data_IF_940176315736
#
_entry.id   IF_940176315736
#
_cell.length_a   1.000
_cell.length_b   1.000
_cell.length_c   1.000
_cell.angle_alpha   90.00
_cell.angle_beta   90.00
_cell.angle_gamma   90.00
#
_symmetry.space_group_name_H-M   'P 1'
#
loop_
_entity.id
_entity.type
_entity.pdbx_description
1 polymer ?
#
# COMPACT_ATOMS: atom_id res chain seq x y z
N UNK A 1 8.43 -5.29 -12.44
CA UNK A 1 8.02 -4.21 -11.19
C UNK A 1 6.64 -5.14 -10.43
N UNK A 2 6.86 -4.93 -9.79
CA UNK A 2 6.47 -5.77 -8.68
C UNK A 2 4.83 -5.15 -8.38
N UNK A 3 3.85 -6.15 -8.69
CA UNK A 3 2.19 -5.90 -8.40
C UNK A 3 1.93 -6.15 -6.90
N UNK A 4 0.87 -5.36 -6.70
CA UNK A 4 0.19 -5.87 -5.39
C UNK A 4 -1.57 -5.94 -5.80
N UNK A 5 -2.00 -7.24 -6.05
CA UNK A 5 -3.63 -7.38 -5.95
C UNK A 5 -4.17 -7.75 -4.54
N UNK A 6 -5.06 -6.79 -4.49
CA UNK A 6 -5.60 -6.67 -2.87
C UNK A 6 -7.25 -6.18 -2.88
N UNK A 7 -7.77 -6.48 -2.03
CA UNK A 7 -9.20 -5.36 -1.81
C UNK A 7 -8.97 -4.27 -1.37
N UNK A 8 -9.19 -3.33 -1.35
CA UNK A 8 -9.28 -2.38 -1.29
C UNK A 8 -10.00 -1.76 0.37
N UNK A 9 -9.34 -1.77 1.19
CA UNK A 9 -10.18 -1.48 2.66
C UNK A 9 -10.34 -0.29 3.07
N UNK A 10 -9.39 0.19 2.95
CA UNK A 10 -9.39 1.71 3.72
C UNK A 10 -8.46 2.76 2.76
N UNK A 11 -9.11 4.22 2.84
CA UNK A 11 -7.93 5.54 2.06
C UNK A 11 -7.97 6.25 3.65
N UNK A 12 -7.06 6.38 3.54
CA UNK A 12 -6.65 7.74 4.99
C UNK A 12 -5.54 8.33 5.20
N UNK A 13 -5.34 9.45 5.73
CA UNK A 13 -4.30 10.37 5.54
C UNK A 13 -3.68 9.99 6.83
N UNK A 14 -2.10 9.24 6.89
CA UNK A 14 -1.68 9.12 8.28
C UNK A 14 -0.76 10.47 8.84
N UNK A 15 -1.37 11.01 9.92
CA UNK A 15 -1.30 12.21 10.69
C UNK A 15 0.55 12.69 10.41
N UNK A 16 0.75 13.62 10.58
CA UNK A 16 2.21 14.13 10.57
C UNK A 16 2.80 12.96 11.76
N UNK A 17 3.83 12.94 11.78
CA UNK A 17 4.44 12.55 13.23
C UNK A 17 6.22 13.64 13.05
N UNK A 18 5.96 14.01 14.30
CA UNK A 18 7.99 14.27 14.66
C UNK A 18 8.62 13.30 15.76
N UNK A 19 9.71 13.30 15.09
CA UNK A 19 10.22 12.00 15.31
C UNK A 19 12.05 12.89 15.21
N UNK A 20 12.12 13.32 16.79
CA UNK A 20 13.17 13.92 17.05
C UNK A 20 13.10 15.43 16.66
N UNK A 21 14.56 15.66 15.47
CA UNK A 21 14.27 16.79 14.66
C UNK A 21 13.57 16.76 13.28
N UNK A 22 13.44 15.43 13.14
CA UNK A 22 12.75 15.05 11.74
C UNK A 22 11.04 14.93 11.60
N UNK A 23 10.81 16.17 10.81
CA UNK A 23 9.03 16.12 10.82
C UNK A 23 8.70 15.63 9.51
N UNK A 24 8.10 13.83 9.73
CA UNK A 24 7.16 13.78 8.82
C UNK A 24 5.82 13.74 8.44
N UNK A 25 5.64 14.73 7.19
CA UNK A 25 4.59 15.32 6.61
C UNK A 25 3.19 14.54 6.80
N UNK A 26 2.02 14.79 7.01
CA UNK A 26 0.73 13.88 6.70
C UNK A 26 1.13 13.14 5.24
N UNK A 27 0.02 11.94 5.09
CA UNK A 27 0.44 11.44 3.89
C UNK A 27 -0.81 10.59 3.53
N UNK A 28 -1.09 10.88 2.60
CA UNK A 28 -2.19 10.23 2.32
C UNK A 28 -1.48 8.04 1.98
N UNK A 29 -2.82 7.55 2.47
CA UNK A 29 -2.51 6.12 3.12
C UNK A 29 -3.60 5.08 2.25
N UNK A 30 -3.23 4.52 1.45
CA UNK A 30 -4.31 3.40 1.17
C UNK A 30 -4.14 1.45 2.10
N UNK A 31 -4.59 1.21 2.84
CA UNK A 31 -4.82 -0.57 2.95
C UNK A 31 -5.33 -1.34 2.01
N UNK A 32 -4.97 -2.40 1.28
CA UNK A 32 -5.18 -3.24 0.82
C UNK A 32 -4.78 -4.88 1.54
N UNK A 33 -6.06 -5.71 1.50
CA UNK A 33 -6.06 -6.68 1.50
C UNK A 33 -4.77 -8.06 0.50
N UNK A 34 -4.26 -8.01 0.72
CA UNK A 34 -3.68 -8.66 -0.42
C UNK A 34 -3.25 -10.35 0.27
N UNK A 35 -3.59 -10.96 -0.62
CA UNK A 35 -3.29 -12.76 -1.13
C UNK A 35 -1.86 -12.77 -1.04
N UNK A 36 -0.87 -13.70 -0.39
CA UNK A 36 0.43 -14.03 -0.03
C UNK A 36 0.40 -15.19 -0.75
N UNK A 37 1.15 -16.00 -1.44
CA UNK A 37 1.21 -17.89 -1.85
C UNK A 37 2.45 -17.71 -0.57
N UNK A 38 2.50 -18.96 0.09
CA UNK A 38 3.60 -19.46 0.57
C UNK A 38 4.55 -20.38 -0.27
N UNK A 39 5.40 -20.85 0.69
CA UNK A 39 6.69 -21.39 -0.62
C UNK A 39 6.20 -23.42 0.05
N UNK A 40 5.27 -23.55 0.95
CA UNK A 40 4.48 -24.46 1.51
C UNK A 40 3.58 -25.07 0.48
N UNK A 41 2.97 -24.04 0.06
CA UNK A 41 1.66 -23.77 -1.04
C UNK A 41 0.48 -23.46 -0.47
N UNK A 42 0.43 -22.77 0.91
CA UNK A 42 -0.24 -22.27 1.70
C UNK A 42 -0.78 -20.80 1.00
N UNK A 43 -1.64 -20.04 1.30
CA UNK A 43 -1.93 -18.91 1.13
C UNK A 43 -2.12 -18.07 2.37
N UNK A 44 -1.34 -16.78 2.59
CA UNK A 44 -1.75 -15.93 3.82
C UNK A 44 -1.97 -14.44 2.88
N UNK A 45 -3.54 -14.06 4.14
CA UNK A 45 -4.16 -12.79 3.54
C UNK A 45 -3.11 -11.95 4.50
N UNK A 46 -2.52 -10.57 4.17
CA UNK A 46 -1.72 -9.94 4.57
C UNK A 46 -2.03 -7.95 4.02
N UNK A 47 -2.27 -7.93 5.05
CA UNK A 47 -2.47 -6.01 5.56
C UNK A 47 -1.96 -5.31 4.95
N UNK A 48 -1.91 -4.68 3.38
CA UNK A 48 -0.53 -4.00 3.18
C UNK A 48 -1.27 -2.29 2.99
N UNK A 49 -0.40 -1.83 3.69
CA UNK A 49 -0.83 -0.18 3.61
C UNK A 49 0.43 0.34 2.97
N UNK A 50 -0.09 0.97 2.09
CA UNK A 50 0.87 1.81 0.68
C UNK A 50 0.48 3.62 0.60
N UNK A 51 1.95 4.18 0.51
CA UNK A 51 1.48 5.33 0.66
C UNK A 51 1.12 5.99 -1.06
N UNK A 52 0.04 6.24 -0.64
CA UNK A 52 -0.36 7.25 -2.41
C UNK A 52 -0.30 8.78 -2.28
N UNK A 53 -0.20 8.91 -3.54
CA UNK A 53 -0.51 10.66 -4.12
C UNK A 53 -1.43 10.99 -4.89
N UNK A 54 -2.46 9.90 -5.04
CA UNK A 54 -3.56 9.54 -5.30
C UNK A 54 -5.24 9.20 -4.88
N UNK A 55 -5.26 9.47 -3.50
CA UNK A 55 -6.17 8.74 -2.61
C UNK A 55 -7.70 8.38 -3.91
N UNK A 56 -7.82 9.34 -3.84
CA UNK A 56 -9.45 9.41 -4.97
C UNK A 56 -9.85 8.14 -5.57
N UNK A 57 -8.14 7.78 -6.45
CA UNK A 57 -8.58 6.59 -7.33
C UNK A 57 -8.97 5.32 -6.91
N UNK A 58 -8.34 5.22 -5.30
CA UNK A 58 -8.93 4.01 -4.90
C UNK A 58 -10.40 4.35 -4.14
N UNK A 59 -10.45 5.13 -3.45
CA UNK A 59 -12.17 5.29 -3.13
C UNK A 59 -12.76 4.90 -4.14
N UNK A 60 -12.93 4.80 -5.10
CA UNK A 60 -13.71 4.66 -5.88
C UNK A 60 -13.94 2.86 -5.54
N UNK A 61 -12.78 2.20 -5.59
CA UNK A 61 -12.83 0.99 -5.50
C UNK A 61 -12.79 -0.05 -3.92
N UNK A 62 -12.93 0.77 -3.36
CA UNK A 62 -13.53 0.63 -1.85
C UNK A 62 -14.06 -0.44 -1.85
N UNK A 63 -13.90 -1.57 -1.04
CA UNK A 63 -14.46 -2.97 -1.71
C UNK A 63 -13.84 -3.80 -2.36
N UNK A 64 -13.66 -3.43 -3.36
CA UNK A 64 -13.53 -4.15 -4.75
C UNK A 64 -11.78 -4.86 -4.86
N UNK A 65 -11.44 -5.45 -5.73
CA UNK A 65 -10.27 -6.32 -5.68
C UNK A 65 -9.72 -5.61 -7.13
N UNK A 66 -8.11 -4.60 -6.19
CA UNK A 66 -7.65 -3.95 -7.46
C UNK A 66 -5.94 -4.73 -7.52
N UNK A 67 -5.59 -4.18 -9.13
CA UNK A 67 -3.92 -4.85 -8.77
C UNK A 67 -3.25 -3.42 -9.10
N UNK A 68 -2.08 -3.25 -8.34
CA UNK A 68 -1.22 -1.45 -8.64
C UNK A 68 -0.14 -1.97 -8.40
N UNK A 69 0.92 -1.38 -9.36
CA UNK A 69 2.42 -1.08 -9.11
C UNK A 69 2.85 -0.72 -8.58
N UNK A 70 3.95 -1.41 -7.02
CA UNK A 70 4.35 -0.72 -6.56
C UNK A 70 5.90 -0.53 -6.33
N UNK A 71 6.10 0.47 -5.38
CA UNK A 71 7.61 0.32 -5.15
C UNK A 71 8.03 -0.24 -3.85
N UNK A 72 8.93 -0.84 -3.42
CA UNK A 72 9.32 -1.44 -1.98
C UNK A 72 10.84 -0.93 -1.42
N UNK A 73 10.89 -0.88 -0.56
CA UNK A 73 12.24 -0.11 -0.14
C UNK A 73 12.29 -0.90 1.50
N UNK A 74 13.36 -1.14 1.71
CA UNK A 74 13.74 -1.60 3.53
C UNK A 74 14.76 -0.76 3.28
N UNK A 75 14.42 0.22 4.80
CA UNK A 75 15.48 1.11 5.08
C UNK A 75 16.12 1.00 6.33
N UNK A 76 15.91 -0.45 6.97
CA UNK A 76 16.64 -1.24 8.03
C UNK A 76 15.76 -3.03 7.60
N UNK A 77 16.70 -4.02 8.35
CA UNK A 77 16.13 -5.29 8.28
C UNK A 77 15.40 -6.02 8.80
N UNK A 78 14.55 -6.17 8.10
CA UNK A 78 12.94 -6.86 8.47
C UNK A 78 11.75 -5.89 8.13
N UNK A 79 12.17 -4.04 7.55
CA UNK A 79 11.27 -3.26 7.57
C UNK A 79 10.82 -3.37 5.91
N UNK A 80 10.18 -2.98 5.87
CA UNK A 80 9.71 -2.71 4.13
C UNK A 80 8.83 -1.92 4.06
N UNK A 81 8.77 -1.09 3.33
CA UNK A 81 8.32 0.09 3.32
C UNK A 81 7.32 -0.08 1.76
N UNK A 82 6.23 0.07 1.12
CA UNK A 82 5.75 0.02 -0.02
C UNK A 82 5.04 1.30 -0.05
N UNK A 83 5.33 1.75 -1.55
CA UNK A 83 5.04 3.15 -2.08
C UNK A 83 3.75 2.78 -3.54
N UNK A 84 3.85 3.73 -3.70
CA UNK A 84 2.82 3.73 -5.63
C UNK A 84 3.85 5.11 -6.30
N UNK A 85 4.43 4.05 -7.49
CA UNK A 85 5.03 5.45 -8.29
C UNK A 85 4.21 5.96 -8.82
N UNK A 86 4.78 7.41 -9.04
CA UNK A 86 4.30 8.88 -9.34
C UNK A 86 3.52 8.54 -10.76
N UNK A 87 1.98 8.60 -10.86
CA UNK A 87 1.22 8.31 -11.94
C UNK A 87 0.59 6.88 -12.12
N UNK A 88 1.07 6.02 -11.32
CA UNK A 88 0.41 5.03 -11.36
C UNK A 88 -1.13 4.89 -10.63
N UNK A 89 -1.51 3.93 -10.95
CA UNK A 89 -3.24 3.87 -10.81
C UNK A 89 -3.92 2.63 -10.90
N UNK A 90 -4.39 2.19 -9.80
CA UNK A 90 -5.12 1.06 -9.33
C UNK A 90 -5.88 0.42 -10.86
N UNK A 91 -6.02 -0.57 -11.39
CA UNK A 91 -6.56 -0.98 -12.16
C UNK A 91 -7.52 -2.16 -11.10
N UNK A 92 -8.45 -2.81 -11.97
CA UNK A 92 -9.87 -3.86 -11.80
C UNK A 92 -8.78 -4.87 -11.93
N UNK A 93 -8.90 -5.86 -11.07
CA UNK A 93 -8.07 -7.36 -10.79
C UNK A 93 -9.13 -8.11 -11.55
#
# INVERSE_FOLDING_TARGET
MLNITGQVLHVFEKPAAKRGDETIDAKPQVQLLGEFFLPNGDSKFDLVTLSTDTPKDFEQFKGQTVSVPVGAFSPSKGSVIYFIPKGSKPCLA
#
